data_IF_523327117876
#
_entry.id   IF_523327117876
#
_cell.length_a   1.000
_cell.length_b   1.000
_cell.length_c   1.000
_cell.angle_alpha   90.00
_cell.angle_beta   90.00
_cell.angle_gamma   90.00
#
_symmetry.space_group_name_H-M   'P 1'
#
loop_
_entity.id
_entity.type
_entity.pdbx_description
1 polymer ?
#
# COMPACT_ATOMS: atom_id res chain seq x y z
N UNK A 1 -14.70 -5.77 -15.65
CA UNK A 1 -15.72 -4.97 -15.19
C UNK A 1 -15.68 -4.70 -13.88
N UNK A 2 -15.67 -3.55 -13.64
CA UNK A 2 -16.14 -3.25 -12.16
C UNK A 2 -17.18 -3.82 -10.82
N UNK A 3 -16.64 -4.67 -10.44
CA UNK A 3 -17.73 -5.42 -8.98
C UNK A 3 -18.15 -4.36 -8.46
N UNK A 4 -19.20 -4.39 -8.14
CA UNK A 4 -20.15 -3.24 -6.57
C UNK A 4 -19.80 -4.21 -5.67
N UNK A 5 -19.79 -4.40 -4.12
CA UNK A 5 -19.62 -5.14 -3.33
C UNK A 5 -21.17 -4.52 -2.26
N UNK A 6 -21.52 -5.75 -1.47
CA UNK A 6 -23.11 -5.13 -1.04
C UNK A 6 -22.73 -4.88 0.20
N UNK A 7 -22.93 -4.13 0.72
CA UNK A 7 -22.77 -3.70 2.61
C UNK A 7 -22.34 -5.46 3.39
N UNK A 8 -23.26 -6.43 3.04
CA UNK A 8 -22.44 -7.58 4.01
C UNK A 8 -20.91 -7.76 3.48
N UNK A 9 -20.74 -7.91 1.99
CA UNK A 9 -19.44 -8.37 1.61
C UNK A 9 -18.22 -6.84 2.32
N UNK A 10 -18.55 -5.78 1.75
CA UNK A 10 -17.72 -5.11 2.91
C UNK A 10 -17.60 -5.42 3.81
N UNK A 11 -18.34 -5.72 4.70
CA UNK A 11 -18.47 -5.98 6.43
C UNK A 11 -17.23 -7.32 6.60
N UNK A 12 -17.39 -8.53 5.34
CA UNK A 12 -15.93 -9.96 5.30
C UNK A 12 -14.83 -9.01 5.07
N UNK A 13 -15.06 -8.16 3.93
CA UNK A 13 -13.71 -7.12 3.81
C UNK A 13 -12.94 -6.68 5.03
N UNK A 14 -14.08 -6.03 6.13
CA UNK A 14 -13.61 -5.30 7.04
C UNK A 14 -12.97 -5.94 7.99
N UNK A 15 -13.42 -7.92 8.20
CA UNK A 15 -12.80 -8.58 9.37
C UNK A 15 -11.25 -8.90 8.15
N UNK A 16 -10.97 -9.39 7.25
CA UNK A 16 -9.54 -9.18 6.47
C UNK A 16 -8.89 -7.99 6.85
N UNK A 17 -9.66 -6.49 6.39
CA UNK A 17 -8.86 -5.35 6.86
C UNK A 17 -7.84 -5.02 8.34
N UNK A 18 -8.88 -5.25 9.28
CA UNK A 18 -8.66 -5.35 10.64
C UNK A 18 -7.61 -6.42 10.77
N UNK A 19 -7.34 -7.91 10.20
CA UNK A 19 -6.14 -8.41 10.56
C UNK A 19 -5.12 -7.96 10.13
N UNK A 20 -5.14 -7.30 8.67
CA UNK A 20 -3.82 -6.60 7.98
C UNK A 20 -3.39 -5.81 8.75
N UNK A 21 -4.06 -4.62 9.43
CA UNK A 21 -3.94 -2.99 9.92
C UNK A 21 -3.29 -3.91 11.60
N UNK A 22 -3.61 -5.29 11.56
CA UNK A 22 -2.85 -5.73 13.18
C UNK A 22 -1.92 -6.37 12.88
N UNK A 23 -1.92 -6.85 11.89
CA UNK A 23 -0.09 -7.63 11.64
C UNK A 23 0.62 -6.55 11.22
N UNK A 24 -0.01 -5.43 10.67
CA UNK A 24 1.44 -4.21 10.13
C UNK A 24 1.31 -3.03 11.41
N UNK A 25 0.71 -2.70 12.31
CA UNK A 25 0.83 -2.63 13.76
C UNK A 25 2.03 -3.52 14.41
N UNK A 26 2.37 -4.60 14.23
CA UNK A 26 2.83 -5.92 14.83
C UNK A 26 4.08 -5.31 14.56
N UNK A 27 4.24 -5.54 13.02
CA UNK A 27 5.26 -4.83 12.24
C UNK A 27 6.38 -3.37 12.33
N UNK A 28 5.46 -2.50 12.88
CA UNK A 28 5.57 -1.35 13.14
C UNK A 28 6.42 -1.41 14.17
N UNK A 29 5.70 -1.98 15.06
CA UNK A 29 6.52 -2.03 16.75
C UNK A 29 8.05 -2.59 16.78
N UNK A 30 8.20 -3.70 15.95
CA UNK A 30 8.82 -4.48 15.86
C UNK A 30 9.71 -4.23 15.05
N UNK A 31 9.60 -3.23 13.99
CA UNK A 31 11.06 -2.67 13.13
C UNK A 31 11.65 -1.89 13.47
N UNK A 32 12.74 -2.28 14.57
CA UNK A 32 13.79 -1.69 15.31
C UNK A 32 15.19 -1.94 15.13
N UNK A 33 16.01 -1.17 15.46
CA UNK A 33 17.45 -1.52 14.95
C UNK A 33 17.99 -2.94 15.49
N UNK A 34 18.47 -3.49 14.76
CA UNK A 34 19.49 -4.73 14.49
C UNK A 34 18.02 -5.82 14.20
N UNK A 35 17.07 -5.48 14.00
CA UNK A 35 15.83 -6.14 13.76
C UNK A 35 16.29 -6.91 12.46
N UNK A 36 16.54 -8.30 12.11
CA UNK A 36 16.08 -8.67 10.42
C UNK A 36 14.61 -8.70 9.71
N UNK A 37 14.97 -8.42 8.22
CA UNK A 37 14.11 -8.36 7.82
C UNK A 37 13.29 -9.87 7.36
N UNK A 38 14.03 -10.28 7.58
CA UNK A 38 13.64 -12.05 7.64
C UNK A 38 12.52 -12.67 8.89
N UNK A 39 13.23 -12.02 10.24
CA UNK A 39 12.47 -12.16 11.07
C UNK A 39 11.18 -11.37 11.10
N UNK A 40 10.98 -10.25 9.98
CA UNK A 40 10.09 -9.90 10.16
C UNK A 40 8.73 -10.75 9.18
N UNK A 41 9.22 -10.82 8.08
CA UNK A 41 8.52 -11.87 7.30
C UNK A 41 8.33 -13.31 7.74
N UNK A 42 8.80 -14.06 8.82
CA UNK A 42 8.51 -15.04 9.54
C UNK A 42 7.18 -14.67 10.15
N UNK A 43 7.47 -13.71 11.42
CA UNK A 43 6.24 -13.60 11.88
C UNK A 43 5.34 -13.31 11.19
N UNK A 44 5.16 -12.96 10.25
CA UNK A 44 4.00 -12.28 9.10
C UNK A 44 3.32 -13.90 8.59
N UNK A 45 4.17 -14.31 8.17
CA UNK A 45 4.14 -16.21 7.94
C UNK A 45 3.56 -16.86 9.42
N UNK A 46 3.56 -16.31 10.27
CA UNK A 46 3.02 -17.13 11.42
C UNK A 46 1.94 -16.51 11.84
N UNK A 47 1.11 -15.22 11.69
CA UNK A 47 0.27 -14.38 11.57
C UNK A 47 -0.48 -15.21 10.57
N UNK A 48 -0.35 -15.30 9.67
CA UNK A 48 -0.90 -16.03 8.69
C UNK A 48 -2.03 -17.14 8.67
N UNK A 49 -0.63 -18.22 9.06
CA UNK A 49 -1.07 -19.15 9.80
C UNK A 49 -1.92 -19.25 10.63
N UNK A 50 -1.84 -18.69 11.78
CA UNK A 50 -2.56 -18.60 12.73
C UNK A 50 -4.15 -18.25 12.72
N UNK A 51 -4.34 -17.47 11.54
CA UNK A 51 -5.48 -16.77 11.12
C UNK A 51 -6.23 -17.59 10.50
N UNK A 52 -5.28 -18.60 9.73
CA UNK A 52 -5.91 -19.48 8.77
C UNK A 52 -5.78 -18.54 7.35
N UNK A 53 -5.66 -17.58 7.32
CA UNK A 53 -5.80 -16.33 6.15
C UNK A 53 -4.90 -17.19 5.00
N UNK A 54 -4.77 -16.43 4.03
CA UNK A 54 -4.05 -16.92 2.59
C UNK A 54 -3.18 -15.74 2.12
N UNK A 55 -2.04 -15.98 2.15
CA UNK A 55 -1.14 -14.71 1.16
C UNK A 55 -1.62 -14.58 -0.30
N UNK A 56 -1.81 -13.44 -0.59
CA UNK A 56 -2.04 -12.95 -1.98
C UNK A 56 -0.73 -13.03 -2.64
N UNK A 57 0.00 -12.89 -1.88
CA UNK A 57 1.60 -12.49 -2.63
C UNK A 57 2.73 -13.95 -3.33
N UNK A 58 2.18 -14.72 -2.47
CA UNK A 58 2.94 -16.10 -2.33
C UNK A 58 3.35 -16.82 -3.80
N UNK A 59 2.22 -17.16 -4.40
CA UNK A 59 1.79 -17.73 -5.67
C UNK A 59 1.79 -16.03 -6.47
N UNK A 60 1.74 -14.93 -6.26
CA UNK A 60 1.60 -14.04 -6.95
C UNK A 60 2.78 -13.98 -8.18
N UNK A 61 2.66 -13.82 -9.42
CA UNK A 61 3.46 -13.87 -10.40
C UNK A 61 3.13 -13.36 -11.89
N UNK A 62 2.83 -11.73 -11.77
CA UNK A 62 2.33 -11.37 -13.47
C UNK A 62 4.09 -11.01 -13.79
N UNK A 63 3.71 -10.19 -15.38
CA UNK A 63 4.48 -10.49 -16.58
C UNK A 63 5.44 -9.56 -16.29
N UNK A 64 5.64 -8.69 -15.12
CA UNK A 64 7.15 -7.97 -15.21
C UNK A 64 7.87 -8.34 -13.77
N UNK A 65 7.25 -9.51 -13.02
CA UNK A 65 8.26 -10.60 -12.00
C UNK A 65 9.16 -11.20 -12.80
N UNK A 66 10.02 -11.94 -12.13
CA UNK A 66 10.61 -13.25 -12.31
C UNK A 66 10.33 -14.33 -11.51
N UNK A 67 9.32 -14.85 -11.95
CA UNK A 67 8.54 -15.93 -11.64
C UNK A 67 7.76 -15.22 -9.95
N UNK A 68 7.36 -16.24 -9.16
CA UNK A 68 6.19 -16.25 -8.09
C UNK A 68 6.99 -15.21 -7.14
N UNK A 69 6.27 -14.64 -6.09
CA UNK A 69 7.08 -13.69 -5.17
C UNK A 69 7.61 -14.48 -4.23
N UNK A 70 7.12 -15.25 -3.46
CA UNK A 70 7.23 -16.56 -2.76
C UNK A 70 7.84 -15.68 -1.06
N UNK A 71 7.34 -14.83 -0.97
CA UNK A 71 7.13 -14.25 0.52
C UNK A 71 5.58 -13.81 0.59
N UNK A 72 5.92 -13.44 1.99
CA UNK A 72 4.48 -12.84 2.63
C UNK A 72 3.89 -11.57 2.82
N UNK A 73 4.84 -10.98 2.56
CA UNK A 73 4.54 -9.09 2.66
C UNK A 73 5.96 -8.84 2.07
N UNK A 74 5.58 -7.69 1.70
CA UNK A 74 6.59 -6.50 0.66
C UNK A 74 7.31 -5.79 1.83
N UNK A 75 9.01 -5.80 2.24
CA UNK A 75 9.75 -4.93 3.20
C UNK A 75 10.51 -4.51 1.89
N UNK A 76 10.65 -3.05 2.18
CA UNK A 76 10.81 -1.98 1.19
C UNK A 76 12.14 -1.20 1.69
N UNK A 77 13.20 -0.95 1.87
CA UNK A 77 14.24 -0.26 2.80
C UNK A 77 14.32 0.78 1.68
N UNK A 78 14.78 1.85 2.08
CA UNK A 78 14.93 3.35 1.78
C UNK A 78 14.96 3.59 0.43
N UNK A 79 15.44 3.49 -0.75
CA UNK A 79 15.19 3.68 -1.99
C UNK A 79 14.56 2.83 -2.58
N UNK A 80 13.86 1.28 -2.21
CA UNK A 80 12.95 0.42 -2.59
C UNK A 80 11.63 1.22 -2.20
N UNK A 81 10.84 1.43 -3.83
CA UNK A 81 9.53 2.11 -3.42
C UNK A 81 8.63 1.47 -3.14
N UNK A 82 8.60 0.21 -3.79
CA UNK A 82 7.47 -1.15 -4.07
C UNK A 82 7.76 -2.89 -3.98
N UNK A 83 7.12 -3.51 -3.58
CA UNK A 83 8.01 -4.97 -4.03
C UNK A 83 8.80 -4.93 -3.64
N UNK A 84 9.49 -4.44 -2.49
CA UNK A 84 10.92 -5.14 -1.59
C UNK A 84 10.53 -6.75 -1.06
N UNK A 85 11.74 -7.22 -1.50
CA UNK A 85 11.65 -9.13 -1.01
C UNK A 85 12.38 -8.84 0.50
N UNK A 86 12.32 -9.75 1.16
CA UNK A 86 12.28 -9.98 2.89
C UNK A 86 14.10 -10.57 2.17
N UNK A 87 14.74 -10.08 2.54
CA UNK A 87 16.52 -10.45 2.51
C UNK A 87 17.14 -10.32 3.71
N UNK A 88 18.20 -11.18 4.23
CA UNK A 88 19.23 -10.98 5.37
C UNK A 88 19.21 -9.38 5.46
N UNK A 89 18.85 -8.52 5.76
CA UNK A 89 19.34 -7.46 6.31
C UNK A 89 19.26 -7.20 7.73
N UNK A 90 19.71 -6.72 8.66
CA UNK A 90 19.53 -6.20 10.17
C UNK A 90 19.22 -4.52 10.17
N UNK A 91 17.83 -4.18 10.32
CA UNK A 91 17.55 -3.19 10.34
C UNK A 91 18.57 -1.96 11.07
N UNK A 92 18.97 -0.72 10.21
CA UNK A 92 19.53 0.21 10.93
C UNK A 92 19.34 1.56 11.21
N UNK A 93 19.72 2.35 12.16
CA UNK A 93 19.33 3.76 12.55
C UNK A 93 19.60 4.59 11.89
N UNK A 94 17.85 4.79 11.64
CA UNK A 94 17.68 5.88 10.30
C UNK A 94 16.89 4.91 8.93
N UNK A 95 17.03 3.91 8.77
CA UNK A 95 16.40 2.94 7.73
C UNK A 95 14.70 3.51 7.88
N UNK A 96 14.21 3.85 6.67
CA UNK A 96 12.42 4.22 6.28
C UNK A 96 12.06 2.99 5.67
N UNK A 97 11.62 1.95 6.55
CA UNK A 97 10.97 0.71 5.86
C UNK A 97 9.48 0.50 5.59
N UNK A 98 9.19 0.55 4.40
CA UNK A 98 7.86 0.12 4.18
C UNK A 98 7.16 -0.98 4.27
N UNK A 99 6.19 -1.61 5.14
CA UNK A 99 5.53 -2.79 4.80
C UNK A 99 4.42 -3.20 4.08
N UNK A 100 4.02 -3.70 3.39
CA UNK A 100 2.95 -3.91 2.33
C UNK A 100 2.39 -5.43 2.33
N UNK A 101 1.03 -5.31 2.89
CA UNK A 101 0.94 -6.45 3.35
C UNK A 101 -0.57 -7.21 2.56
N UNK A 102 -0.98 -7.86 1.66
CA UNK A 102 -2.55 -8.37 1.13
C UNK A 102 -2.31 -9.77 1.60
N UNK A 103 -3.76 -9.81 2.09
CA UNK A 103 -4.20 -11.12 2.54
C UNK A 103 -6.02 -11.76 1.82
N UNK A 104 -6.31 -12.79 1.80
CA UNK A 104 -7.17 -13.10 2.10
C UNK A 104 -8.43 -14.14 3.36
N UNK A 105 -9.53 -13.63 3.41
CA UNK A 105 -9.66 -14.46 4.72
C UNK A 105 -11.10 -14.53 3.96
N UNK A 106 -11.69 -16.05 4.09
CA UNK A 106 -12.98 -16.62 3.47
C UNK A 106 -13.14 -15.55 2.11
N UNK A 107 -12.30 -16.29 1.47
CA UNK A 107 -12.12 -15.59 0.22
C UNK A 107 -12.77 -14.17 0.00
N UNK A 108 -12.51 -12.96 0.37
CA UNK A 108 -12.27 -11.39 0.43
C UNK A 108 -10.85 -11.02 1.17
N UNK A 109 -10.29 -10.26 0.00
CA UNK A 109 -9.21 -9.92 0.50
C UNK A 109 -9.17 -8.22 1.00
N UNK A 110 -7.71 -7.68 1.52
CA UNK A 110 -7.71 -6.71 2.22
C UNK A 110 -6.21 -6.29 1.94
N UNK A 111 -5.58 -4.98 1.46
CA UNK A 111 -4.30 -4.44 1.00
C UNK A 111 -4.09 -3.43 1.57
N UNK A 112 -3.04 -3.19 2.41
CA UNK A 112 -2.27 -2.08 3.36
C UNK A 112 -1.52 -2.10 3.30
N UNK A 113 -0.06 -0.48 3.20
CA UNK A 113 0.96 -0.55 3.49
C UNK A 113 1.13 0.59 4.52
N UNK A 114 2.56 0.60 5.31
CA UNK A 114 2.62 1.37 6.37
C UNK A 114 4.36 1.65 6.12
N UNK A 115 4.71 2.74 5.93
CA UNK A 115 6.13 3.58 6.45
C UNK A 115 6.28 3.84 7.88
N UNK A 116 7.61 3.22 8.28
CA UNK A 116 8.35 3.51 9.76
C UNK A 116 9.83 4.15 9.62
N UNK A 117 10.10 5.00 10.62
CA UNK A 117 11.15 5.21 10.70
C UNK A 117 11.99 4.35 11.52
N UNK A 118 12.95 3.68 11.49
CA UNK A 118 13.67 2.66 11.96
C UNK A 118 14.48 3.63 13.47
N UNK A 119 14.55 3.72 14.74
CA UNK A 119 15.51 4.61 15.60
C UNK A 119 15.35 6.29 15.34
N UNK A 120 16.14 7.14 15.19
CA UNK A 120 16.35 8.33 14.78
C UNK A 120 16.10 8.80 13.52
N UNK A 121 14.81 9.28 13.41
CA UNK A 121 14.26 9.48 12.09
C UNK A 121 15.14 11.27 11.45
N UNK A 122 15.48 11.54 10.34
CA UNK A 122 15.89 12.33 9.70
C UNK A 122 14.37 13.15 9.01
N UNK A 123 14.48 14.65 9.67
CA UNK A 123 13.47 15.67 9.30
C UNK A 123 13.12 15.51 7.92
N UNK A 124 13.99 15.25 6.59
CA UNK A 124 13.48 14.81 5.46
C UNK A 124 13.15 13.88 5.23
N UNK A 125 13.13 12.80 5.82
CA UNK A 125 12.30 11.27 5.97
C UNK A 125 10.91 11.33 6.54
N UNK A 126 10.98 11.96 7.72
CA UNK A 126 9.27 12.96 8.25
C UNK A 126 9.19 12.90 7.55
N UNK A 127 8.97 14.23 6.88
CA UNK A 127 8.30 14.88 6.10
C UNK A 127 7.90 14.42 4.40
N UNK A 128 9.17 12.68 4.50
CA UNK A 128 8.22 12.32 3.17
C UNK A 128 7.38 11.82 3.84
N UNK A 129 7.54 11.07 5.02
CA UNK A 129 6.32 9.96 5.29
C UNK A 129 4.92 10.67 5.69
N UNK A 130 4.74 11.74 6.05
CA UNK A 130 4.10 12.63 6.72
C UNK A 130 3.36 13.00 5.06
N UNK A 131 4.05 13.02 4.13
CA UNK A 131 3.65 13.42 2.56
C UNK A 131 2.61 12.90 2.00
N UNK A 132 3.07 11.14 2.15
CA UNK A 132 2.56 10.02 2.10
C UNK A 132 1.19 9.83 2.46
N UNK A 133 1.34 10.03 3.78
CA UNK A 133 -0.29 9.92 4.61
C UNK A 133 -1.04 11.09 4.37
N UNK A 134 -0.79 12.05 4.67
CA UNK A 134 -1.53 13.30 4.05
C UNK A 134 -1.84 13.21 2.44
N UNK A 135 -1.47 12.56 2.21
CA UNK A 135 -1.76 12.15 0.13
C UNK A 135 -2.98 11.68 0.43
N UNK A 136 -2.63 9.93 1.52
CA UNK A 136 -3.49 9.05 1.80
C UNK A 136 -4.82 9.60 2.00
N UNK A 137 -4.75 10.73 3.16
CA UNK A 137 -6.06 10.94 3.88
C UNK A 137 -6.50 11.83 2.90
N UNK A 138 -6.11 12.74 2.35
CA UNK A 138 -7.01 13.50 0.63
C UNK A 138 -7.31 12.70 -0.33
N UNK A 139 -6.90 11.46 -0.43
CA UNK A 139 -7.52 10.39 -1.52
C UNK A 139 -9.09 9.78 -0.68
N UNK A 140 -8.38 8.88 0.18
CA UNK A 140 -9.91 8.64 1.42
C UNK A 140 -10.91 10.00 1.50
N UNK A 141 -10.51 11.05 1.65
CA UNK A 141 -11.76 12.44 1.47
C UNK A 141 -12.22 12.66 0.38
N UNK A 142 -11.55 12.32 -0.76
CA UNK A 142 -12.11 12.43 -1.78
C UNK A 142 -12.84 11.36 -2.66
N UNK A 143 -13.33 9.97 -2.00
CA UNK A 143 -13.36 8.94 -2.35
C UNK A 143 -15.01 8.53 -1.97
N UNK A 144 -15.59 9.90 -1.97
CA UNK A 144 -17.20 10.24 -1.74
C UNK A 144 -18.06 9.41 -2.94
N UNK A 145 -18.87 9.32 -3.26
CA UNK A 145 -20.22 8.74 -4.15
C UNK A 145 -20.19 9.96 -5.16
N UNK A 146 -20.40 9.94 -6.00
CA UNK A 146 -20.72 10.98 -7.28
C UNK A 146 -19.30 11.50 -7.85
N UNK A 147 -18.38 11.66 -6.59
CA UNK A 147 -17.38 12.15 -7.28
C UNK A 147 -16.53 10.83 -8.66
N UNK A 148 -15.17 10.57 -9.14
CA UNK A 148 -14.44 10.03 -10.18
C UNK A 148 -13.23 9.73 -9.70
N UNK A 149 -12.85 8.45 -10.24
CA UNK A 149 -11.08 8.10 -9.79
C UNK A 149 -10.19 9.92 -9.91
N UNK A 150 -10.56 10.25 -11.06
CA UNK A 150 -9.73 11.38 -11.41
C UNK A 150 -9.51 12.72 -10.51
N UNK A 151 -10.88 12.67 -9.22
CA UNK A 151 -10.89 13.43 -8.33
C UNK A 151 -10.39 12.82 -7.23
N UNK A 152 -9.64 11.57 -7.40
CA UNK A 152 -8.83 10.95 -5.72
C UNK A 152 -7.54 11.27 -6.64
N UNK A 153 -7.19 10.53 -7.58
CA UNK A 153 -5.53 11.09 -8.19
C UNK A 153 -5.41 12.49 -8.16
N UNK A 154 -6.09 13.50 -8.48
CA UNK A 154 -5.68 14.96 -8.19
C UNK A 154 -5.81 15.68 -6.73
N UNK A 155 -6.64 14.34 -5.40
CA UNK A 155 -6.03 15.29 -4.43
C UNK A 155 -5.04 14.21 -4.00
N UNK A 156 -4.39 13.14 -4.44
CA UNK A 156 -2.98 12.82 -4.29
C UNK A 156 -2.20 13.85 -4.93
N UNK A 157 -2.39 13.97 -6.00
CA UNK A 157 -1.25 15.01 -6.53
C UNK A 157 -1.03 16.63 -6.26
N UNK A 158 -2.19 16.77 -5.61
CA UNK A 158 -2.05 18.16 -4.83
C UNK A 158 -1.11 18.35 -3.73
N UNK A 159 -1.45 17.28 -2.80
CA UNK A 159 -0.53 17.33 -1.82
C UNK A 159 1.00 16.81 -2.17
N UNK A 160 1.32 15.86 -3.28
CA UNK A 160 2.95 15.98 -3.46
C UNK A 160 3.17 17.29 -3.80
N UNK A 161 2.53 17.81 -5.06
CA UNK A 161 2.84 19.03 -5.49
C UNK A 161 3.40 20.21 -4.25
N UNK A 162 2.35 20.06 -3.59
CA UNK A 162 2.37 21.00 -2.29
C UNK A 162 3.67 20.66 -0.94
N UNK A 163 4.61 19.40 -1.62
CA UNK A 163 5.69 19.25 -0.41
C UNK A 163 6.98 18.98 -1.39
N UNK A 164 6.49 19.43 -2.99
CA UNK A 164 7.93 19.32 -4.27
C UNK A 164 8.51 17.84 -4.41
N UNK A 165 7.41 16.71 -4.45
CA UNK A 165 7.63 15.60 -4.65
C UNK A 165 7.46 15.12 -6.26
N UNK A 166 7.66 14.39 -6.82
CA UNK A 166 7.68 13.97 -8.39
C UNK A 166 6.46 12.84 -8.36
N UNK A 167 5.59 12.64 -8.83
CA UNK A 167 4.67 11.76 -8.72
C UNK A 167 4.79 10.76 -10.16
N UNK A 168 5.44 8.95 -9.69
CA UNK A 168 4.91 8.10 -10.66
C UNK A 168 3.40 7.78 -11.19
N UNK A 169 3.17 7.47 -12.07
CA UNK A 169 1.90 7.03 -12.73
C UNK A 169 1.73 5.42 -13.03
N UNK A 170 3.39 4.84 -13.15
CA UNK A 170 2.62 3.46 -13.71
C UNK A 170 2.53 2.73 -12.74
N UNK A 171 2.81 2.49 -11.44
CA UNK A 171 1.98 1.74 -10.23
C UNK A 171 1.30 2.89 -9.10
N UNK A 172 -0.02 2.51 -8.86
CA UNK A 172 -1.10 2.96 -8.16
C UNK A 172 -1.86 2.00 -7.69
N UNK A 173 -2.90 2.80 -6.70
CA UNK A 173 -4.47 1.91 -6.47
C UNK A 173 -5.11 1.09 -7.85
N UNK A 174 -5.82 0.37 -6.82
CA UNK A 174 -6.25 -0.39 -8.18
C UNK A 174 -7.74 -1.12 -6.96
N UNK A 175 -8.75 -1.36 -7.64
CA UNK A 175 -9.94 -2.12 -7.08
C UNK A 175 -9.53 -3.76 -6.60
N UNK A 176 -10.39 -4.13 -5.65
CA UNK A 176 -9.71 -5.21 -4.89
C UNK A 176 -11.20 -5.26 -4.00
N UNK A 177 -10.90 -7.22 -4.04
CA UNK A 177 -12.28 -7.51 -2.97
C UNK A 177 -12.29 -8.99 -3.12
N UNK A 178 -12.42 -10.05 -4.22
CA UNK A 178 -12.38 -11.79 -4.09
C UNK A 178 -10.88 -11.70 -4.45
N UNK A 179 -10.21 -10.86 -5.30
CA UNK A 179 -8.46 -10.59 -5.87
C UNK A 179 -7.74 -9.53 -5.25
N UNK A 180 -6.27 -9.56 -4.88
CA UNK A 180 -6.08 -8.51 -4.83
C UNK A 180 -5.87 -7.27 -5.88
N UNK A 181 -5.84 -7.94 -7.31
CA UNK A 181 -6.02 -6.53 -8.17
C UNK A 181 -7.38 -6.93 -9.11
N UNK A 182 -8.02 -6.21 -8.76
CA UNK A 182 -9.30 -5.61 -9.82
C UNK A 182 -9.13 -4.27 -10.26
N UNK A 183 -10.40 -3.82 -11.27
CA UNK A 183 -10.55 -2.75 -11.73
C UNK A 183 -11.04 -1.58 -10.25
N UNK A 184 -11.30 -0.72 -10.55
CA UNK A 184 -10.43 0.36 -11.51
C UNK A 184 -8.97 0.24 -11.28
N UNK A 185 -8.05 0.82 -12.06
CA UNK A 185 -6.73 1.69 -11.43
C UNK A 185 -7.17 2.81 -11.04
N UNK A 186 -6.14 3.08 -9.93
CA UNK A 186 -6.50 4.56 -9.35
C UNK A 186 -5.03 5.36 -9.27
N UNK A 187 -5.02 5.85 -10.70
CA UNK A 187 -3.38 6.61 -10.44
C UNK A 187 -3.45 7.63 -9.32
N UNK A 188 -1.79 7.65 -9.76
CA UNK A 188 -1.48 8.68 -7.87
C UNK A 188 -1.37 10.24 -8.96
N UNK A 189 -1.60 10.23 -9.88
CA UNK A 189 -1.69 11.80 -10.52
C UNK A 189 -2.78 11.43 -11.54
N UNK A 190 -3.26 12.73 -12.16
CA UNK A 190 -5.08 12.26 -12.10
C UNK A 190 -5.69 14.04 -12.74
N UNK A 191 -6.43 14.04 -13.36
CA UNK A 191 -7.46 15.49 -13.38
C UNK A 191 -8.86 15.57 -12.95
N UNK A 192 -9.38 16.44 -11.99
CA UNK A 192 -10.60 16.55 -11.67
C UNK A 192 -12.20 15.90 -12.65
N UNK A 193 -12.91 15.55 -12.03
CA UNK A 193 -13.86 14.93 -13.33
C UNK A 193 -13.86 13.92 -14.01
N UNK A 194 -12.79 13.17 -14.22
CA UNK A 194 -12.10 12.25 -15.21
C UNK A 194 -12.52 10.97 -14.11
N UNK A 195 -12.46 9.83 -15.36
CA UNK A 195 -12.39 8.46 -15.16
C UNK A 195 -13.50 7.92 -15.16
N UNK A 196 -13.77 6.52 -13.98
CA UNK A 196 -14.79 5.94 -13.36
C UNK A 196 -15.81 6.43 -12.56
N UNK A 197 -16.65 6.79 -12.70
CA UNK A 197 -17.49 7.15 -11.56
C UNK A 197 -17.94 6.66 -9.98
N UNK A 198 -17.20 6.86 -8.97
CA UNK A 198 -17.33 6.51 -7.65
C UNK A 198 -19.04 6.33 -7.40
N UNK A 199 -19.08 4.82 -6.69
CA UNK A 199 -20.30 4.53 -7.01
C UNK A 199 -20.26 3.48 -5.19
N UNK A 200 -21.55 3.90 -4.61
CA UNK A 200 -21.24 2.50 -3.41
C UNK A 200 -21.49 1.46 -3.86
N UNK A 201 -20.44 0.75 -3.03
CA UNK A 201 -19.84 -0.65 -3.62
C UNK A 201 -18.58 -0.76 -3.76
N UNK A 202 -18.42 0.40 -4.55
CA UNK A 202 -16.93 0.23 -4.99
C UNK A 202 -15.63 -0.17 -3.74
N UNK A 203 -15.00 -1.02 -4.01
CA UNK A 203 -14.05 -1.31 -2.91
C UNK A 203 -12.21 -0.85 -3.70
N UNK A 204 -11.51 -0.12 -2.91
CA UNK A 204 -10.44 0.24 -4.07
C UNK A 204 -8.99 0.11 -2.83
N UNK A 205 -8.02 -0.09 -3.16
CA UNK A 205 -7.03 0.41 -2.47
C UNK A 205 -6.09 1.82 -2.64
N UNK A 206 -6.23 2.43 -2.11
CA UNK A 206 -5.89 4.20 -2.29
C UNK A 206 -3.95 4.07 -1.69
N UNK A 207 -3.46 3.86 -2.61
CA UNK A 207 -1.53 3.94 -2.27
C UNK A 207 -0.75 4.79 -3.11
N UNK A 208 -1.15 6.00 -2.68
CA UNK A 208 0.18 7.36 -2.53
C UNK A 208 1.64 6.93 -1.99
N UNK A 209 2.72 6.70 -3.22
CA UNK A 209 3.93 6.45 -2.56
C UNK A 209 4.79 7.60 -3.59
N UNK A 210 5.98 7.91 -2.96
CA UNK A 210 6.62 9.13 -3.65
C UNK A 210 8.03 9.22 -3.15
N UNK A 211 8.90 9.02 -4.26
CA UNK A 211 10.17 9.19 -4.04
C UNK A 211 10.76 10.82 -3.86
N UNK A 212 11.92 10.72 -3.06
CA UNK A 212 12.31 12.39 -2.59
C UNK A 212 12.41 13.20 -3.80
N UNK A 213 13.08 12.83 -5.03
CA UNK A 213 13.93 13.52 -5.92
C UNK A 213 13.49 12.96 -7.24
N UNK A 214 13.03 12.17 -7.47
CA UNK A 214 12.48 11.22 -9.08
C UNK A 214 11.16 10.44 -9.07
N UNK A 215 10.66 10.45 -10.54
CA UNK A 215 9.58 9.89 -10.80
C UNK A 215 10.18 8.41 -10.96
N UNK A 216 10.61 8.59 -11.72
CA UNK A 216 11.67 7.21 -12.01
C UNK A 216 12.30 6.54 -11.29
N UNK A 217 11.51 4.76 -11.75
CA UNK A 217 11.71 3.59 -10.99
C UNK A 217 12.80 2.41 -12.04
N UNK A 218 13.29 1.74 -11.11
CA UNK A 218 14.75 0.78 -11.89
C UNK A 218 13.89 -0.35 -11.17
N UNK A 219 13.95 -1.70 -11.75
CA UNK A 219 13.86 -3.29 -10.96
C UNK A 219 15.02 -3.48 -10.50
N UNK A 220 14.49 -3.87 -9.65
CA UNK A 220 16.87 -4.39 -8.56
C UNK A 220 16.49 -6.30 -9.15
N UNK A 221 17.84 -6.24 -9.35
CA UNK A 221 18.84 -7.64 -10.38
C UNK A 221 17.64 -8.81 -9.86
N UNK A 222 17.03 -9.03 -8.21
CA UNK A 222 16.12 -9.89 -7.65
C UNK A 222 14.78 -10.32 -8.72
N UNK A 223 14.55 -8.96 -9.21
CA UNK A 223 13.57 -9.21 -10.45
C UNK A 223 12.06 -8.99 -9.71
N UNK A 224 12.46 -8.44 -8.31
CA UNK A 224 11.27 -8.13 -7.78
C UNK A 224 11.00 -6.18 -7.74
N UNK A 225 12.16 -6.39 -6.50
CA UNK A 225 12.04 -4.92 -5.87
C UNK A 225 12.33 -3.82 -7.06
N UNK A 226 10.99 -2.79 -6.94
CA UNK A 226 11.36 -1.42 -7.66
C UNK A 226 11.99 -0.69 -6.88
N UNK A 227 13.14 0.03 -7.29
CA UNK A 227 13.72 1.18 -7.01
C UNK A 227 13.72 3.02 -7.39
N UNK A 228 14.02 3.61 -6.26
CA UNK A 228 13.92 5.16 -6.83
C UNK A 228 15.44 5.47 -8.09
N UNK A 229 15.47 5.58 -9.14
CA UNK A 229 16.18 5.32 -9.95
C UNK A 229 17.87 6.13 -9.93
N UNK A 230 17.58 7.23 -9.05
CA UNK A 230 18.38 8.17 -8.28
C UNK A 230 19.28 7.62 -6.89
N UNK A 231 18.55 6.36 -6.34
CA UNK A 231 18.80 5.79 -4.88
C UNK A 231 17.82 6.87 -3.64
N UNK A 232 17.29 7.45 -4.50
CA UNK A 232 16.45 8.88 -3.22
C UNK A 232 15.37 7.66 -2.50
N UNK A 233 14.89 8.25 -0.71
CA UNK A 233 14.53 7.71 -0.50
C UNK A 233 12.96 7.76 -0.45
N UNK A 234 12.38 6.57 -0.48
CA UNK A 234 10.61 6.61 -0.76
C UNK A 234 9.74 6.36 0.60
N UNK A 235 8.95 6.83 0.35
CA UNK A 235 7.81 5.83 1.65
C UNK A 235 6.36 5.70 0.67
N UNK A 236 5.64 4.76 1.32
CA UNK A 236 4.29 4.40 1.16
C UNK A 236 3.35 4.64 1.87
N UNK A 237 2.43 5.33 1.86
CA UNK A 237 1.34 4.49 2.78
C UNK A 237 0.08 4.18 2.20
N UNK A 238 -1.12 3.32 2.41
CA UNK A 238 -2.09 2.55 1.95
C UNK A 238 -2.68 2.23 2.41
N UNK A 239 -4.24 2.11 2.18
CA UNK A 239 -5.76 1.41 3.00
C UNK A 239 -6.31 1.18 1.94
N UNK A 240 -7.27 0.10 2.41
CA UNK A 240 -8.61 -0.40 1.43
C UNK A 240 -9.72 0.17 1.70
N UNK A 241 -10.44 0.86 0.95
CA UNK A 241 -11.30 2.20 1.42
C UNK A 241 -12.41 1.32 0.22
N UNK A 242 -13.68 1.29 1.33
CA UNK A 242 -15.21 1.16 0.04
C UNK A 242 -15.79 2.26 0.35
N UNK A 243 -16.37 3.01 -0.79
CA UNK A 243 -17.07 3.80 -1.20
C UNK A 243 -18.97 3.33 -0.68
N UNK A 244 -19.26 4.13 0.16
CA UNK A 244 -20.70 3.84 0.78
C UNK A 244 -21.44 4.95 0.63
N UNK A 245 -22.98 4.78 0.62
CA UNK A 245 -23.74 5.77 0.77
C UNK A 245 -23.47 7.11 1.87
N UNK A 246 -22.77 6.40 2.82
CA UNK A 246 -22.67 7.69 3.93
C UNK A 246 -21.43 8.16 3.49
N UNK A 247 -20.39 8.07 2.75
CA UNK A 247 -19.22 8.23 2.17
C UNK A 247 -18.05 6.93 2.68
N UNK A 248 -16.58 7.64 2.46
CA UNK A 248 -15.41 6.48 2.27
C UNK A 248 -15.66 5.75 4.10
N UNK A 249 -15.33 4.60 4.12
CA UNK A 249 -14.94 3.93 4.88
C UNK A 249 -13.79 3.12 4.76
N UNK A 250 -12.96 3.16 5.30
CA UNK A 250 -11.70 2.74 5.30
C UNK A 250 -11.37 1.01 6.32
N UNK A 251 -11.14 0.48 5.54
CA UNK A 251 -11.62 -1.37 6.14
C UNK A 251 -10.07 -1.42 6.40
N UNK A 252 -9.23 -1.38 6.99
CA UNK A 252 -7.58 -1.48 7.27
C UNK A 252 -7.44 -0.61 8.67
N UNK A 253 -8.73 -0.66 9.26
CA UNK A 253 -7.63 0.56 10.21
C UNK A 253 -8.07 -0.77 11.44
N UNK A 254 -6.97 -1.12 12.62
CA UNK A 254 -6.81 -1.91 13.71
C UNK A 254 -8.57 -1.40 15.02
N UNK A 255 -9.15 -3.04 15.03
CA UNK A 255 -10.13 -2.23 16.25
C UNK A 255 -9.97 -1.38 17.24
#
# INVERSE_FOLDING_TARGET
>A
MVELKTPAEIERMRVTGQFVAEVLGELRERAQVGVNLLDLELHVRQRIRERGAVSCYWDYAPSFGRGPFRNTVCLSVNDAVLHGLPFDYALRDGDVLTADLAVGIDGWVADSATTVIVGTADEQDRRLVRATEEALAAAIAAAVPDNRIGDISAAIAAVAHSYGYPINTEFGGHGLGRTMHEDPHVSNDGRPGRGLKLRPGLTIALEPWFARTTDRIVVDPDGWTLRSADGSRTAHSEHTVAVTEDGPKVLTLAA
#
